data_IF_704407144734
#
_entry.id   IF_704407144734
#
_cell.length_a   1.000
_cell.length_b   1.000
_cell.length_c   1.000
_cell.angle_alpha   90.00
_cell.angle_beta   90.00
_cell.angle_gamma   90.00
#
_symmetry.space_group_name_H-M   'P 1'
#
loop_
_entity.id
_entity.type
_entity.pdbx_description
1 polymer ?
#
# COMPACT_ATOMS: atom_id res chain seq x y z
N UNK A 1 -10.43 -28.24 -7.28
CA UNK A 1 -11.00 -26.89 -7.95
C UNK A 1 -10.02 -25.63 -7.49
N UNK A 2 -9.01 -24.99 -8.25
CA UNK A 2 -8.42 -24.18 -8.37
C UNK A 2 -9.78 -22.95 -8.80
N UNK A 3 -9.72 -22.29 -7.78
CA UNK A 3 -10.49 -21.30 -7.63
C UNK A 3 -10.08 -20.27 -8.22
N UNK A 4 -10.56 -20.15 -9.94
CA UNK A 4 -10.07 -19.02 -10.79
C UNK A 4 -10.49 -17.63 -9.73
N UNK A 5 -9.94 -17.02 -8.91
CA UNK A 5 -10.06 -15.75 -8.49
C UNK A 5 -9.51 -14.84 -8.92
N UNK A 6 -10.40 -13.88 -9.73
CA UNK A 6 -10.45 -12.88 -10.70
C UNK A 6 -9.86 -11.59 -10.12
N UNK A 7 -8.63 -11.90 -9.76
CA UNK A 7 -7.73 -10.36 -9.21
C UNK A 7 -8.33 -9.25 -9.89
N UNK A 8 -8.36 -8.01 -9.20
CA UNK A 8 -8.54 -7.18 -10.06
C UNK A 8 -7.59 -6.50 -10.60
N UNK A 9 -7.60 -5.75 -11.87
CA UNK A 9 -6.66 -5.00 -12.58
C UNK A 9 -6.43 -4.03 -12.18
N UNK A 10 -5.25 -3.44 -11.26
CA UNK A 10 -4.59 -2.25 -10.73
C UNK A 10 -3.87 -1.64 -11.64
N UNK A 11 -4.56 -0.41 -10.94
CA UNK A 11 -4.29 1.07 -12.01
C UNK A 11 -2.50 0.86 -11.46
N UNK A 12 -1.42 0.74 -12.14
CA UNK A 12 -0.21 0.50 -12.36
C UNK A 12 1.06 1.76 -11.51
N UNK A 13 0.01 3.28 -11.20
CA UNK A 13 0.06 4.71 -10.82
C UNK A 13 -0.05 4.18 -8.89
N UNK A 14 -1.14 3.00 -8.96
CA UNK A 14 -1.34 3.05 -7.25
C UNK A 14 -0.97 1.81 -6.47
N UNK A 15 -0.09 0.94 -7.53
CA UNK A 15 0.71 -0.26 -7.56
C UNK A 15 1.82 -0.11 -8.42
N UNK A 16 2.78 0.31 -8.31
CA UNK A 16 4.15 0.39 -9.25
C UNK A 16 4.82 -1.06 -8.97
N UNK A 17 4.69 -1.38 -10.15
CA UNK A 17 5.55 -2.97 -10.13
C UNK A 17 4.61 -4.20 -9.59
N UNK A 18 3.36 -4.00 -9.23
CA UNK A 18 2.41 -4.94 -8.67
C UNK A 18 2.27 -5.55 -7.05
N UNK A 19 3.19 -4.65 -6.63
CA UNK A 19 3.97 -5.18 -5.12
C UNK A 19 2.76 -5.73 -4.23
N UNK A 20 2.11 -4.36 -3.97
CA UNK A 20 0.65 -5.07 -3.29
C UNK A 20 -0.08 -6.21 -3.73
N UNK A 21 -0.54 -6.22 -5.38
CA UNK A 21 -0.90 -7.36 -5.83
C UNK A 21 -0.43 -8.39 -5.32
N UNK A 22 0.59 -8.87 -5.77
CA UNK A 22 1.52 -10.13 -5.76
C UNK A 22 1.42 -10.60 -4.06
N UNK A 23 1.55 -9.46 -2.97
CA UNK A 23 1.54 -9.96 -1.84
C UNK A 23 0.08 -10.51 -1.69
N UNK A 24 -0.84 -10.47 -2.28
CA UNK A 24 -2.38 -11.00 -1.97
C UNK A 24 -2.55 -12.43 -2.41
N UNK A 25 -1.38 -12.94 -3.15
CA UNK A 25 -1.18 -14.05 -3.98
C UNK A 25 -0.23 -14.51 -2.99
N UNK A 26 0.61 -14.41 -2.34
CA UNK A 26 1.33 -15.08 -1.39
C UNK A 26 1.21 -15.94 -0.19
N UNK A 27 0.92 -17.66 -0.86
CA UNK A 27 0.74 -18.32 0.59
C UNK A 27 1.38 -18.06 1.58
N UNK A 28 0.55 -17.51 2.76
CA UNK A 28 1.11 -17.78 3.89
C UNK A 28 1.67 -16.52 4.05
N UNK A 29 1.96 -15.72 3.60
CA UNK A 29 2.72 -14.14 3.88
C UNK A 29 2.74 -13.90 5.23
N UNK A 30 3.84 -13.51 6.17
CA UNK A 30 3.56 -13.14 7.49
C UNK A 30 3.65 -11.64 7.62
N UNK A 31 2.78 -10.85 8.49
CA UNK A 31 3.17 -9.31 8.84
C UNK A 31 4.63 -8.74 8.55
N UNK A 32 5.53 -9.53 9.00
CA UNK A 32 6.89 -8.89 8.14
C UNK A 32 7.34 -8.75 7.60
N UNK A 33 7.19 -9.80 6.70
CA UNK A 33 6.95 -9.51 4.56
C UNK A 33 6.32 -8.60 4.20
N UNK A 34 4.71 -8.68 4.52
CA UNK A 34 3.76 -7.75 4.31
C UNK A 34 3.95 -6.63 4.70
N UNK A 35 4.59 -6.00 5.72
CA UNK A 35 5.62 -4.34 5.61
C UNK A 35 6.80 -4.25 5.12
N UNK A 36 7.72 -5.66 4.94
CA UNK A 36 8.95 -5.06 3.71
C UNK A 36 8.27 -4.82 2.29
N UNK A 37 7.14 -5.53 2.16
CA UNK A 37 6.87 -5.22 0.56
C UNK A 37 6.02 -3.66 0.72
N UNK A 38 5.28 -3.44 1.58
CA UNK A 38 5.05 -1.97 1.70
C UNK A 38 5.61 -1.22 1.65
N UNK A 39 6.64 -1.34 2.41
CA UNK A 39 8.10 -0.05 2.48
C UNK A 39 8.57 -0.26 0.88
N UNK A 40 8.72 -1.11 0.31
CA UNK A 40 9.51 -1.20 -0.87
C UNK A 40 8.07 -0.47 -2.36
N UNK A 41 6.70 -0.62 -1.67
CA UNK A 41 5.66 -0.10 -3.01
C UNK A 41 5.89 1.36 -2.20
N UNK A 42 5.85 2.22 -1.37
CA UNK A 42 5.93 3.59 -0.89
C UNK A 42 7.02 3.91 -1.19
N UNK A 43 7.97 3.36 -1.30
CA UNK A 43 9.33 3.95 -1.99
C UNK A 43 9.00 4.04 -3.46
N UNK A 44 8.88 3.09 -4.34
CA UNK A 44 7.93 3.16 -5.32
C UNK A 44 7.27 4.28 -6.25
N UNK A 45 5.83 4.39 -4.88
CA UNK A 45 4.80 5.41 -5.35
C UNK A 45 5.69 7.29 -6.06
N UNK A 46 5.04 7.43 -6.81
CA UNK A 46 5.02 8.72 -7.04
C UNK A 46 5.00 10.00 -6.20
N UNK A 47 6.06 10.95 -5.86
CA UNK A 47 6.12 11.66 -4.87
C UNK A 47 4.37 12.47 -4.76
N UNK A 48 4.07 12.52 -6.57
CA UNK A 48 2.70 13.38 -6.06
C UNK A 48 1.21 13.11 -6.36
N UNK A 49 1.55 11.75 -5.83
CA UNK A 49 0.68 11.06 -5.67
C UNK A 49 0.56 10.97 -4.16
N UNK A 50 -1.18 11.02 -3.64
CA UNK A 50 -0.84 10.94 -2.23
C UNK A 50 -1.34 9.40 -2.02
N UNK A 51 0.27 9.31 -1.11
CA UNK A 51 -0.13 7.70 -0.18
C UNK A 51 -1.24 6.83 -0.07
N UNK A 52 -1.69 8.16 0.86
CA UNK A 52 -3.38 7.82 1.62
C UNK A 52 -4.58 7.37 0.46
N UNK A 53 -4.47 7.85 -0.67
CA UNK A 53 -5.57 7.75 -1.69
C UNK A 53 -5.39 6.83 -2.05
N UNK A 54 -4.15 6.27 -2.26
CA UNK A 54 -3.50 5.18 -2.72
C UNK A 54 -4.12 3.83 -2.48
N UNK A 55 -3.28 3.76 -0.69
CA UNK A 55 -3.92 3.15 0.13
C UNK A 55 -5.32 3.12 -0.02
N UNK A 56 -6.07 3.51 -0.05
CA UNK A 56 -7.67 3.52 0.24
C UNK A 56 -8.43 3.19 -1.10
N UNK A 57 -7.78 3.45 -2.19
CA UNK A 57 -8.56 2.98 -3.71
C UNK A 57 -7.49 0.93 -3.40
N UNK A 58 -6.19 0.74 -3.12
CA UNK A 58 -6.07 -0.90 -2.71
C UNK A 58 -7.11 -1.55 -2.02
N UNK A 59 -7.23 -0.86 -0.69
CA UNK A 59 -8.08 -1.63 -0.03
C UNK A 59 -9.11 -1.66 -0.51
N UNK A 60 -9.96 -0.90 -1.13
CA UNK A 60 -11.70 -0.50 -1.91
C UNK A 60 -11.68 -1.67 -2.55
N UNK A 61 -10.59 -2.11 -3.34
CA UNK A 61 -9.95 -2.75 -4.82
C UNK A 61 -10.00 -4.03 -4.17
N UNK A 62 -9.24 -4.85 -3.47
CA UNK A 62 -9.14 -5.89 -2.56
C UNK A 62 -10.41 -6.49 -1.53
N UNK A 63 -11.05 -5.79 -0.80
CA UNK A 63 -12.19 -6.02 -0.22
C UNK A 63 -13.10 -7.03 -0.47
N UNK A 64 -13.76 -7.02 -1.97
CA UNK A 64 -14.42 -7.89 -2.26
C UNK A 64 -13.69 -9.11 -2.48
N UNK A 65 -12.61 -9.30 -2.90
CA UNK A 65 -11.31 -10.73 -3.27
C UNK A 65 -10.99 -11.30 -2.27
N UNK A 66 -10.28 -10.81 -1.79
CA UNK A 66 -9.48 -10.80 -0.28
C UNK A 66 -9.88 -11.07 1.02
N UNK A 67 -9.30 -12.09 1.86
CA UNK A 67 -9.75 -11.94 3.22
C UNK A 67 -9.13 -11.42 4.06
N UNK A 68 -10.10 -10.30 4.37
CA UNK A 68 -10.16 -8.80 5.55
C UNK A 68 -9.15 -9.57 6.75
N UNK A 69 -8.57 -10.53 6.90
CA UNK A 69 -7.58 -11.20 7.80
C UNK A 69 -6.00 -11.16 7.12
N UNK A 70 -6.23 -10.61 5.64
CA UNK A 70 -5.28 -10.77 5.18
C UNK A 70 -4.00 -9.63 5.56
N UNK A 71 -2.77 -10.27 5.70
CA UNK A 71 -1.66 -9.52 6.51
C UNK A 71 -1.01 -8.05 5.82
N UNK A 72 -1.19 -8.24 4.48
CA UNK A 72 -1.76 -6.76 3.81
C UNK A 72 -2.91 -5.87 3.67
N UNK A 73 -3.86 -6.43 4.00
CA UNK A 73 -4.45 -5.65 4.24
C UNK A 73 -4.55 -5.03 5.40
N UNK A 74 -4.05 -5.51 6.73
CA UNK A 74 -3.83 -4.93 8.03
C UNK A 74 -2.33 -4.04 8.04
N UNK A 75 -1.44 -4.02 6.91
CA UNK A 75 -0.39 -3.12 6.80
C UNK A 75 -0.84 -2.05 6.09
N UNK A 76 -1.48 -2.17 5.02
CA UNK A 76 -2.43 -0.78 4.46
C UNK A 76 -3.16 -0.20 5.54
N UNK A 77 -4.41 -1.03 6.29
CA UNK A 77 -5.09 0.22 7.17
C UNK A 77 -4.18 0.66 8.37
N UNK A 78 -2.92 0.26 8.81
CA UNK A 78 -2.02 0.84 9.61
C UNK A 78 -1.48 1.91 8.99
N UNK A 79 -1.11 1.81 7.69
CA UNK A 79 -0.90 2.69 6.81
C UNK A 79 -1.38 4.04 6.77
N UNK A 80 -2.75 3.75 7.05
CA UNK A 80 -3.98 5.14 6.97
C UNK A 80 -3.46 5.87 8.47
N UNK A 81 -3.61 4.98 9.50
CA UNK A 81 -3.40 5.76 10.82
C UNK A 81 -1.97 6.30 11.18
N UNK A 82 -0.84 5.34 10.58
CA UNK A 82 0.70 6.25 10.97
C UNK A 82 0.64 7.85 9.99
N UNK A 83 -0.11 7.19 8.47
CA UNK A 83 0.34 8.89 7.99
C UNK A 83 -0.56 9.99 8.39
N UNK A 84 -1.92 9.67 8.98
CA UNK A 84 -2.39 10.82 9.66
C UNK A 84 -1.59 11.37 10.85
N UNK A 85 -0.68 10.27 11.61
CA UNK A 85 0.59 11.23 12.66
C UNK A 85 1.20 11.63 11.99
N UNK A 86 1.56 11.69 10.90
CA UNK A 86 2.87 12.15 9.99
C UNK A 86 2.27 13.73 9.50
N UNK A 87 0.88 13.65 9.26
CA UNK A 87 0.55 15.13 8.56
C UNK A 87 1.21 16.39 9.49
N UNK A 88 1.94 16.09 10.64
CA UNK A 88 2.14 17.62 11.35
C UNK A 88 4.05 17.20 10.91
N UNK A 89 3.92 18.16 10.12
CA UNK A 89 5.52 18.90 9.96
C UNK A 89 6.60 18.20 8.24
N UNK A 90 6.07 18.78 7.14
CA UNK A 90 7.36 19.07 6.28
C UNK A 90 7.31 20.35 6.50
N UNK A 91 8.25 20.93 7.38
CA UNK A 91 8.71 22.26 8.08
C UNK A 91 10.44 21.96 7.35
N UNK A 92 10.23 22.39 6.37
CA UNK A 92 11.99 22.02 5.82
C UNK A 92 12.44 22.70 4.50
N UNK A 93 10.75 23.86 3.86
CA UNK A 93 11.16 24.78 3.34
C UNK A 93 11.82 25.94 3.38
N UNK A 94 12.75 26.33 3.57
CA UNK A 94 13.79 27.56 4.00
C UNK A 94 14.93 27.51 3.95
N UNK A 95 16.35 27.38 3.51
CA UNK A 95 17.48 27.36 3.89
C UNK A 95 18.01 27.46 2.37
N UNK A 96 17.83 28.35 1.79
CA UNK A 96 18.67 28.71 0.68
C UNK A 96 18.74 30.33 0.76
N UNK A 97 20.13 31.00 0.75
CA UNK A 97 20.48 32.30 0.82
C UNK A 97 20.87 32.93 2.43
N UNK A 98 22.47 32.73 2.48
CA UNK A 98 23.10 32.77 3.16
C UNK A 98 24.39 32.50 2.53
#
# INVERSE_FOLDING_TARGET
MAQQTDWPDVDPALDPGGLIRESYRIEGLGLLEARSIFLDWAIKLDPKLDATIAIRRLLALYAPVADPAHPMTRVLEEGLGEMRLQTGRRGGSRGRRG
#
